data_IF_760295048628
#
_entry.id   IF_760295048628
#
_cell.length_a   1.000
_cell.length_b   1.000
_cell.length_c   1.000
_cell.angle_alpha   90.00
_cell.angle_beta   90.00
_cell.angle_gamma   90.00
#
_symmetry.space_group_name_H-M   'P 1'
#
loop_
_entity.id
_entity.type
_entity.pdbx_description
1 polymer ?
#
# COMPACT_ATOMS: atom_id res chain seq x y z
N UNK A 1 13.57 29.96 16.11
CA UNK A 1 12.00 30.10 16.04
C UNK A 1 11.17 28.10 15.87
N UNK A 2 10.82 27.52 16.47
CA UNK A 2 10.58 26.20 15.51
C UNK A 2 8.72 26.76 15.94
N UNK A 3 8.22 26.37 14.77
CA UNK A 3 6.33 26.44 15.12
C UNK A 3 6.09 25.45 14.87
N UNK A 4 5.10 25.09 16.42
CA UNK A 4 4.83 23.41 16.78
C UNK A 4 3.45 23.75 15.82
N UNK A 5 3.00 22.80 14.97
CA UNK A 5 1.75 22.84 14.32
C UNK A 5 0.87 21.66 15.14
N UNK A 6 -0.06 21.89 15.65
CA UNK A 6 -0.94 20.93 16.39
C UNK A 6 -2.27 20.28 15.72
N UNK A 7 -1.89 19.18 15.07
CA UNK A 7 -2.58 18.43 14.38
C UNK A 7 -3.63 17.66 15.63
N UNK A 8 -4.77 17.94 15.56
CA UNK A 8 -5.98 17.10 16.42
C UNK A 8 -6.72 16.19 15.74
N UNK A 9 -5.73 14.62 15.99
CA UNK A 9 -6.48 13.78 15.03
C UNK A 9 -7.71 13.07 15.93
N UNK A 10 -8.91 13.21 15.79
CA UNK A 10 -10.09 12.72 16.30
C UNK A 10 -9.80 11.12 16.33
N UNK A 11 -9.51 10.66 17.53
CA UNK A 11 -10.26 9.03 17.41
C UNK A 11 -10.70 8.56 18.54
N UNK A 12 -12.22 8.05 17.26
CA UNK A 12 -13.29 7.54 18.16
C UNK A 12 -12.71 5.91 19.11
N UNK A 13 -13.04 5.97 20.38
CA UNK A 13 -12.52 5.66 21.58
C UNK A 13 -11.51 5.30 22.21
N UNK A 14 -10.76 6.13 23.53
CA UNK A 14 -10.12 6.37 24.64
C UNK A 14 -9.00 6.06 24.21
N UNK A 15 -8.10 7.30 24.24
CA UNK A 15 -6.82 7.60 24.98
C UNK A 15 -6.59 8.94 24.43
N UNK A 16 -6.23 10.04 25.21
CA UNK A 16 -5.73 11.34 24.67
C UNK A 16 -4.10 11.12 24.69
N UNK A 17 -3.94 11.09 23.16
CA UNK A 17 -2.35 11.56 22.97
C UNK A 17 -2.22 12.29 21.79
N UNK A 18 -2.08 13.54 22.41
CA UNK A 18 -1.84 14.88 21.52
C UNK A 18 -0.20 14.45 20.98
N UNK A 19 0.21 13.54 20.25
CA UNK A 19 1.52 13.83 19.73
C UNK A 19 1.49 14.89 18.80
N UNK A 20 2.22 15.55 19.47
CA UNK A 20 3.05 17.45 18.80
C UNK A 20 4.04 16.75 17.38
N UNK A 21 3.39 16.77 16.75
CA UNK A 21 4.39 16.44 15.14
C UNK A 21 5.46 17.80 14.83
N UNK A 22 7.17 17.33 15.67
CA UNK A 22 8.22 18.14 15.68
C UNK A 22 8.43 18.41 14.06
N UNK A 23 8.29 19.35 12.97
CA UNK A 23 8.14 19.68 11.88
C UNK A 23 9.85 19.87 11.59
N UNK A 24 10.36 19.82 12.21
CA UNK A 24 11.86 19.84 12.12
C UNK A 24 12.59 19.03 12.11
N UNK A 25 12.38 17.99 12.06
CA UNK A 25 13.15 16.09 11.34
C UNK A 25 12.78 15.53 10.81
N UNK A 26 11.26 15.91 9.88
CA UNK A 26 10.45 14.97 9.40
C UNK A 26 10.43 15.83 7.92
N UNK A 27 10.61 16.70 7.99
CA UNK A 27 9.95 18.12 6.88
C UNK A 27 10.78 17.56 5.90
N UNK A 28 10.62 17.30 4.47
CA UNK A 28 11.21 17.75 3.43
C UNK A 28 10.42 18.08 2.07
N UNK A 29 11.30 19.50 2.05
CA UNK A 29 10.35 19.99 1.01
C UNK A 29 10.02 19.53 -0.48
N UNK A 30 11.03 18.39 -0.61
CA UNK A 30 10.97 17.94 -2.37
C UNK A 30 9.75 16.83 -2.43
N UNK A 31 9.60 16.49 -1.36
CA UNK A 31 8.71 15.34 -0.90
C UNK A 31 7.60 15.68 -1.89
N UNK A 32 6.73 16.59 -2.03
CA UNK A 32 5.37 16.91 -2.35
C UNK A 32 6.18 16.65 -4.26
N UNK A 33 6.82 17.41 -4.77
CA UNK A 33 7.56 17.36 -6.00
C UNK A 33 7.53 15.86 -6.61
N UNK A 34 8.56 15.15 -5.61
CA UNK A 34 8.80 13.85 -5.93
C UNK A 34 7.78 12.90 -5.81
N UNK A 35 6.68 13.18 -4.97
CA UNK A 35 5.48 12.49 -5.23
C UNK A 35 4.90 12.72 -6.77
N UNK A 36 4.49 14.17 -6.40
CA UNK A 36 4.04 14.64 -8.17
C UNK A 36 4.78 13.53 -9.06
N UNK A 37 5.74 13.64 -9.06
CA UNK A 37 6.48 13.19 -10.21
C UNK A 37 6.26 11.51 -10.79
N UNK A 38 6.64 11.18 -9.63
CA UNK A 38 6.61 9.47 -9.23
C UNK A 38 4.58 8.94 -9.70
N UNK A 39 3.78 9.63 -9.42
CA UNK A 39 2.37 9.27 -8.93
C UNK A 39 1.72 9.97 -10.48
N UNK A 40 2.72 10.88 -11.46
CA UNK A 40 1.51 11.24 -11.93
C UNK A 40 0.31 12.52 -11.41
N UNK A 41 -0.03 12.59 -10.23
CA UNK A 41 -1.17 13.20 -9.82
C UNK A 41 -1.02 14.70 -9.29
N UNK A 42 -1.40 15.70 -9.16
CA UNK A 42 -1.34 17.21 -9.08
C UNK A 42 -1.89 17.09 -7.88
N UNK A 43 -1.14 17.05 -6.58
CA UNK A 43 -1.30 17.36 -5.31
C UNK A 43 -2.02 18.47 -4.78
N UNK A 44 -1.03 19.42 -5.35
CA UNK A 44 -1.41 20.47 -4.82
C UNK A 44 -3.17 21.09 -5.04
N UNK A 45 -3.49 20.75 -5.87
CA UNK A 45 -5.02 20.75 -6.17
C UNK A 45 -6.22 20.43 -5.05
N UNK A 46 -5.43 19.79 -4.06
CA UNK A 46 -6.37 19.07 -2.93
C UNK A 46 -6.69 20.46 -2.16
N UNK A 47 -7.88 20.73 -2.01
CA UNK A 47 -8.42 21.47 -0.99
C UNK A 47 -9.09 20.98 0.54
N UNK A 48 -8.91 19.71 0.74
CA UNK A 48 -9.29 18.78 1.59
C UNK A 48 -10.87 18.75 2.00
N UNK A 49 -11.31 18.68 0.75
CA UNK A 49 -12.84 18.29 0.71
C UNK A 49 -13.61 16.66 1.55
N UNK A 50 -12.71 16.08 1.98
CA UNK A 50 -13.37 14.89 3.07
C UNK A 50 -13.83 13.57 1.89
N UNK A 51 -13.68 13.60 0.78
CA UNK A 51 -14.75 12.69 -0.07
C UNK A 51 -13.97 11.52 -0.62
N UNK A 52 -12.56 11.83 -0.36
CA UNK A 52 -11.93 10.44 -0.75
C UNK A 52 -11.89 9.39 0.63
N UNK A 53 -12.10 9.96 1.91
CA UNK A 53 -11.59 9.53 2.92
C UNK A 53 -13.44 9.42 3.33
N UNK A 54 -14.25 9.82 3.48
CA UNK A 54 -15.92 9.51 3.04
C UNK A 54 -16.26 8.35 2.51
N UNK A 55 -15.42 8.34 1.59
CA UNK A 55 -15.72 7.39 0.67
C UNK A 55 -14.87 5.63 0.44
N UNK A 56 -13.70 5.71 1.37
CA UNK A 56 -13.16 4.80 1.22
C UNK A 56 -13.36 3.69 2.33
N UNK A 57 -13.20 2.71 2.00
CA UNK A 57 -13.59 1.04 2.59
C UNK A 57 -12.98 0.68 3.71
N UNK A 58 -11.69 1.27 3.20
CA UNK A 58 -10.57 0.68 4.46
C UNK A 58 -9.96 1.77 5.48
N UNK A 59 -10.57 3.05 5.22
CA UNK A 59 -10.47 4.40 6.19
C UNK A 59 -10.58 3.86 7.28
N UNK A 60 -11.76 3.66 8.10
CA UNK A 60 -11.71 3.02 9.34
C UNK A 60 -10.55 2.34 10.05
N UNK A 61 -9.57 1.25 9.35
CA UNK A 61 -8.80 0.64 9.95
C UNK A 61 -7.39 1.55 9.29
N UNK A 62 -7.37 2.63 8.80
CA UNK A 62 -5.64 2.94 8.23
C UNK A 62 -5.56 3.75 9.73
N UNK A 63 -4.17 4.05 9.97
CA UNK A 63 -3.60 4.91 10.98
C UNK A 63 -3.87 6.70 10.28
N UNK A 64 -3.34 6.81 8.90
CA UNK A 64 -3.73 8.18 8.20
C UNK A 64 -5.04 8.17 7.35
N UNK A 65 -5.67 8.56 7.23
CA UNK A 65 -6.58 9.17 6.84
C UNK A 65 -6.37 9.42 4.73
N UNK A 66 -7.27 8.78 4.26
CA UNK A 66 -6.51 9.38 2.96
C UNK A 66 -6.36 10.76 2.39
N UNK A 67 -7.46 11.63 2.95
CA UNK A 67 -6.97 13.07 2.76
C UNK A 67 -5.88 13.61 4.13
N UNK A 68 -5.58 12.95 4.92
CA UNK A 68 -4.03 13.63 5.59
C UNK A 68 -3.07 13.25 4.88
N UNK A 69 -3.23 12.09 4.20
CA UNK A 69 -1.73 11.36 3.37
C UNK A 69 -1.33 12.78 2.31
N UNK A 70 -2.64 12.93 1.88
CA UNK A 70 -2.27 14.19 0.28
C UNK A 70 -1.87 15.47 1.01
N UNK A 71 -2.81 15.99 2.72
CA UNK A 71 -2.04 16.96 3.28
C UNK A 71 -0.69 16.92 3.84
N UNK A 72 -0.52 15.82 4.54
CA UNK A 72 1.06 15.63 4.84
C UNK A 72 2.16 15.67 3.94
N UNK A 73 1.79 15.24 2.34
CA UNK A 73 2.96 15.55 1.70
C UNK A 73 3.05 16.51 1.17
N UNK A 74 1.77 17.42 0.77
CA UNK A 74 1.24 19.02 0.68
C UNK A 74 2.45 19.96 1.82
N UNK A 75 2.39 19.55 3.20
CA UNK A 75 3.53 19.79 4.16
C UNK A 75 4.85 19.15 4.12
N UNK A 76 4.98 18.22 3.71
CA UNK A 76 6.56 17.65 3.16
C UNK A 76 6.71 16.44 4.42
N UNK A 77 5.85 16.37 5.28
CA UNK A 77 5.99 15.34 6.19
C UNK A 77 6.36 13.76 5.87
N UNK A 78 7.18 13.48 5.39
CA UNK A 78 7.86 11.95 4.70
C UNK A 78 7.82 10.82 5.57
N UNK A 79 8.33 10.98 6.60
CA UNK A 79 8.92 9.37 6.92
C UNK A 79 7.30 9.06 7.80
N UNK A 80 6.70 9.68 8.31
CA UNK A 80 5.53 9.17 8.51
C UNK A 80 4.21 8.93 8.07
N UNK A 81 4.45 9.73 6.50
CA UNK A 81 3.36 8.75 5.21
C UNK A 81 4.29 8.00 4.79
N UNK A 82 5.53 7.61 4.46
CA UNK A 82 5.83 6.21 4.18
C UNK A 82 5.87 5.28 5.28
N UNK A 83 6.36 5.34 6.43
CA UNK A 83 6.25 4.25 7.39
C UNK A 83 4.41 4.30 7.75
N UNK A 84 3.53 4.85 7.09
CA UNK A 84 2.19 4.47 7.37
C UNK A 84 1.46 3.22 7.32
N UNK A 85 0.93 2.53 7.99
CA UNK A 85 -0.13 1.82 7.53
C UNK A 85 -1.30 1.87 6.74
N UNK A 86 -1.57 2.61 6.00
CA UNK A 86 -2.42 3.82 5.29
C UNK A 86 -1.99 2.74 3.85
N UNK A 87 -0.85 3.13 3.20
CA UNK A 87 -0.04 3.43 1.78
C UNK A 87 -0.40 1.29 1.81
N UNK A 88 0.01 0.79 3.11
CA UNK A 88 -0.52 -0.96 2.61
C UNK A 88 -2.11 -1.30 3.04
N UNK A 89 -2.66 -0.57 3.20
CA UNK A 89 -3.95 -0.77 3.96
C UNK A 89 -5.30 -0.82 2.42
N UNK A 90 -4.03 0.26 1.74
CA UNK A 90 -5.15 0.37 0.00
C UNK A 90 -5.49 -0.57 -0.50
N UNK A 91 -6.99 -0.76 -0.86
CA UNK A 91 -6.99 -1.55 -1.78
C UNK A 91 -7.23 -1.65 -3.11
N UNK A 92 -6.65 -0.41 -3.51
CA UNK A 92 -6.87 -0.05 -4.95
C UNK A 92 -7.75 0.23 -5.32
N UNK A 93 -9.49 0.33 -4.90
CA UNK A 93 -10.63 0.65 -5.39
C UNK A 93 -11.30 1.57 -6.68
N UNK A 94 -10.03 2.97 -6.58
CA UNK A 94 -10.45 3.95 -7.04
C UNK A 94 -11.49 4.23 -7.03
N UNK A 95 -12.46 4.56 -5.88
CA UNK A 95 -13.88 5.25 -5.40
C UNK A 95 -13.15 6.21 -4.84
N UNK A 96 -12.22 6.82 -4.16
CA UNK A 96 -11.33 8.23 -4.01
C UNK A 96 -11.18 8.99 -5.35
N UNK A 97 -10.63 7.89 -6.59
CA UNK A 97 -10.77 9.10 -7.62
C UNK A 97 -11.68 9.48 -8.09
N UNK A 98 -12.69 8.78 -8.73
CA UNK A 98 -14.28 8.65 -8.84
C UNK A 98 -14.65 9.98 -8.18
N UNK A 99 -14.55 9.92 -6.68
CA UNK A 99 -15.69 11.20 -5.86
C UNK A 99 -14.57 12.19 -5.88
N UNK A 100 -13.49 12.57 -5.94
CA UNK A 100 -12.70 13.60 -6.11
C UNK A 100 -12.85 14.71 -7.38
N UNK A 101 -13.12 15.92 -6.76
CA UNK A 101 -13.72 17.25 -7.49
C UNK A 101 -12.61 17.50 -8.80
N UNK A 102 -11.62 17.33 -8.23
CA UNK A 102 -10.14 18.22 -8.66
C UNK A 102 -9.45 17.06 -9.81
N UNK A 103 -10.03 15.42 -8.91
CA UNK A 103 -9.35 14.03 -10.09
C UNK A 103 -8.59 13.40 -9.94
N UNK A 104 -7.90 14.28 -8.22
CA UNK A 104 -6.50 13.02 -7.81
C UNK A 104 -6.77 11.61 -7.75
N UNK A 105 -6.41 10.75 -8.23
CA UNK A 105 -6.37 9.39 -8.04
C UNK A 105 -5.40 8.72 -6.71
N UNK A 106 -6.18 8.56 -5.67
CA UNK A 106 -4.75 8.22 -4.58
C UNK A 106 -4.95 6.82 -4.79
N UNK A 107 -5.34 6.13 -5.27
CA UNK A 107 -4.75 4.94 -5.71
C UNK A 107 -3.42 4.79 -6.26
N UNK A 108 -3.39 5.47 -7.33
CA UNK A 108 -1.95 5.36 -7.77
C UNK A 108 -1.31 6.60 -7.22
N UNK A 109 -1.70 7.35 -6.10
CA UNK A 109 -0.73 8.14 -5.20
C UNK A 109 -0.44 6.84 -4.42
N UNK A 110 -1.23 6.39 -3.47
CA UNK A 110 -0.54 5.10 -2.67
C UNK A 110 0.25 3.86 -3.37
N UNK A 111 0.46 3.64 -4.58
CA UNK A 111 1.06 2.85 -5.02
C UNK A 111 2.68 3.27 -5.39
N UNK A 112 2.26 4.43 -5.41
CA UNK A 112 4.01 5.30 -5.42
C UNK A 112 4.47 5.67 -4.68
N UNK A 113 3.71 5.69 -3.34
CA UNK A 113 4.36 5.63 -2.33
C UNK A 113 4.61 4.59 -1.68
N UNK A 114 4.35 3.85 -1.75
CA UNK A 114 4.80 1.73 -1.28
C UNK A 114 6.27 2.10 -1.95
N UNK A 115 6.13 2.14 -3.08
CA UNK A 115 7.51 1.84 -4.34
C UNK A 115 8.82 3.07 -3.64
N UNK A 116 8.34 4.39 -3.14
CA UNK A 116 9.25 5.21 -2.69
C UNK A 116 9.39 4.50 -0.98
N UNK A 117 8.91 4.06 -0.43
CA UNK A 117 9.31 3.43 0.84
C UNK A 117 10.05 2.18 0.72
N UNK A 118 9.62 0.99 0.29
CA UNK A 118 10.65 -0.14 -0.65
C UNK A 118 11.69 0.59 -0.92
N UNK A 119 12.36 1.56 -2.09
CA UNK A 119 13.53 2.05 -2.00
C UNK A 119 14.18 2.62 -1.43
N UNK A 120 13.66 3.27 -0.34
CA UNK A 120 14.23 4.04 1.21
C UNK A 120 14.47 2.95 1.92
N UNK A 121 14.28 2.03 1.96
CA UNK A 121 14.44 0.95 2.84
C UNK A 121 13.59 0.92 4.32
N UNK A 122 12.77 1.73 3.91
CA UNK A 122 11.37 1.85 5.45
C UNK A 122 10.39 0.86 5.63
N UNK A 123 10.51 -0.25 6.76
CA UNK A 123 9.97 -1.23 6.79
C UNK A 123 8.20 -1.03 7.35
N UNK A 124 7.46 -1.77 5.78
CA UNK A 124 6.47 -2.34 5.63
C UNK A 124 5.62 -2.11 6.91
N UNK A 125 4.82 -1.33 8.00
CA UNK A 125 4.06 -1.62 8.81
C UNK A 125 3.44 -2.65 9.27
N UNK A 126 2.49 -2.94 7.88
CA UNK A 126 1.60 -4.09 7.17
C UNK A 126 2.72 -5.06 6.74
N UNK A 127 3.44 -5.98 7.50
CA UNK A 127 4.23 -6.96 6.86
C UNK A 127 3.33 -8.57 6.41
N UNK A 128 2.98 -8.08 6.50
CA UNK A 128 1.68 -9.19 6.38
C UNK A 128 1.21 -9.30 4.52
N UNK A 129 0.68 -7.72 4.63
CA UNK A 129 0.08 -7.33 3.81
C UNK A 129 1.43 -7.67 2.38
N UNK A 130 2.73 -6.91 2.25
CA UNK A 130 3.72 -7.28 1.87
C UNK A 130 4.44 -8.44 1.33
N UNK A 131 4.53 -9.04 2.74
CA UNK A 131 4.93 -10.34 2.08
C UNK A 131 3.58 -11.19 1.37
N UNK A 132 2.82 -10.95 1.36
CA UNK A 132 1.37 -11.73 0.41
C UNK A 132 1.70 -10.63 -0.74
N UNK A 133 1.93 -9.70 -0.78
CA UNK A 133 2.20 -8.63 -2.39
C UNK A 133 3.76 -9.86 -3.10
N UNK A 134 4.96 -10.10 -1.96
CA UNK A 134 6.21 -10.74 -2.49
C UNK A 134 5.32 -11.97 -3.23
N UNK A 135 4.86 -12.88 -2.16
CA UNK A 135 4.49 -14.17 -2.44
C UNK A 135 3.38 -14.32 -4.34
N UNK A 136 3.10 -13.14 -4.53
CA UNK A 136 1.82 -13.15 -5.69
C UNK A 136 3.07 -12.81 -7.01
N UNK A 137 4.09 -11.74 -6.63
CA UNK A 137 5.00 -11.50 -7.60
C UNK A 137 5.59 -12.74 -7.96
N UNK A 138 6.25 -13.46 -6.62
CA UNK A 138 7.06 -14.53 -7.19
C UNK A 138 6.61 -15.90 -7.77
N UNK A 139 5.30 -15.63 -7.68
CA UNK A 139 4.22 -16.93 -8.00
C UNK A 139 4.33 -16.87 -9.61
N UNK A 140 3.64 -15.22 -9.87
CA UNK A 140 4.07 -14.98 -11.92
C UNK A 140 5.41 -15.06 -12.08
N UNK A 141 6.34 -14.66 -11.77
CA UNK A 141 7.39 -14.52 -12.14
C UNK A 141 7.74 -16.16 -12.64
N UNK A 142 7.54 -17.43 -11.61
CA UNK A 142 8.17 -18.65 -11.92
C UNK A 142 7.14 -19.06 -12.74
N UNK A 143 5.81 -18.99 -13.08
CA UNK A 143 4.97 -19.90 -13.67
C UNK A 143 4.65 -18.74 -15.05
N UNK A 144 4.48 -17.54 -14.97
CA UNK A 144 3.94 -16.24 -15.87
C UNK A 144 2.68 -15.87 -15.23
N UNK A 145 2.00 -17.09 -14.64
CA UNK A 145 0.64 -15.92 -13.89
C UNK A 145 0.64 -16.76 -12.39
N UNK A 146 0.10 -15.81 -11.83
CA UNK A 146 -0.60 -16.50 -10.02
C UNK A 146 -0.93 -18.17 -9.78
N UNK A 147 -0.37 -19.01 -9.41
CA UNK A 147 -0.89 -20.08 -8.54
C UNK A 147 -1.27 -19.96 -6.86
N UNK A 148 -2.57 -20.26 -6.98
CA UNK A 148 -3.32 -20.09 -5.51
C UNK A 148 -2.12 -20.73 -4.37
N UNK A 149 -1.87 -22.01 -4.80
CA UNK A 149 -1.75 -23.05 -3.47
C UNK A 149 -0.35 -22.54 -3.92
N UNK A 150 0.69 -22.93 -4.21
CA UNK A 150 2.24 -22.10 -3.79
C UNK A 150 2.05 -20.76 -3.95
N UNK A 151 1.39 -20.10 -4.02
CA UNK A 151 1.49 -18.29 -3.88
C UNK A 151 1.11 -18.03 -2.03
N UNK A 152 0.03 -19.33 -1.62
CA UNK A 152 -0.32 -19.35 -0.44
C UNK A 152 0.52 -20.45 0.52
N UNK A 153 1.28 -21.38 -0.47
CA UNK A 153 2.38 -21.95 0.68
C UNK A 153 3.72 -20.90 0.85
N UNK A 154 3.87 -19.88 -0.16
CA UNK A 154 5.44 -19.19 -0.11
C UNK A 154 4.53 -18.21 1.39
N UNK A 155 3.40 -17.57 1.23
CA UNK A 155 3.25 -16.58 2.01
C UNK A 155 3.35 -17.40 3.54
N UNK A 156 2.63 -18.34 4.07
CA UNK A 156 2.40 -19.61 4.72
C UNK A 156 3.71 -19.63 5.68
N UNK A 157 4.82 -20.10 4.57
CA UNK A 157 6.22 -20.30 4.87
C UNK A 157 7.07 -19.16 5.44
N UNK A 158 6.89 -17.87 5.17
CA UNK A 158 7.03 -16.46 5.57
C UNK A 158 6.97 -16.01 6.19
N UNK A 159 5.68 -15.76 6.47
CA UNK A 159 4.78 -15.07 7.84
C UNK A 159 4.80 -15.79 8.97
N UNK A 160 5.05 -17.14 8.89
CA UNK A 160 4.90 -17.75 10.00
C UNK A 160 3.88 -17.52 10.85
N UNK A 161 2.60 -16.73 10.63
CA UNK A 161 1.33 -17.09 10.81
C UNK A 161 0.55 -17.92 10.46
N UNK A 162 0.23 -18.89 11.28
CA UNK A 162 -0.15 -20.12 11.42
C UNK A 162 -1.53 -19.71 11.06
N UNK A 163 -2.17 -19.53 10.11
CA UNK A 163 -3.84 -19.11 9.61
C UNK A 163 -4.57 -19.87 10.45
N UNK A 164 -4.71 -20.27 11.47
CA UNK A 164 -5.68 -21.20 12.07
C UNK A 164 -6.99 -21.23 11.38
N UNK A 165 -6.98 -20.08 11.28
CA UNK A 165 -9.05 -19.47 11.09
C UNK A 165 -8.72 -19.62 9.60
N UNK A 166 -8.06 -19.54 8.84
CA UNK A 166 -8.01 -19.82 7.48
C UNK A 166 -7.70 -21.14 6.42
N UNK A 167 -7.14 -22.41 7.82
CA UNK A 167 -6.92 -23.61 7.35
C UNK A 167 -8.34 -24.52 7.26
N UNK A 168 -9.12 -24.27 7.81
CA UNK A 168 -10.51 -24.97 7.60
C UNK A 168 -11.45 -24.50 6.42
N UNK A 169 -11.35 -23.11 5.91
CA UNK A 169 -12.32 -22.76 4.75
C UNK A 169 -11.43 -23.08 3.34
N UNK A 170 -10.19 -23.33 3.71
CA UNK A 170 -8.97 -23.38 2.39
C UNK A 170 -9.33 -25.18 2.35
N UNK A 171 -9.27 -26.16 3.44
CA UNK A 171 -9.71 -27.30 3.60
C UNK A 171 -10.79 -27.62 2.74
N UNK A 172 -11.36 -26.74 3.12
CA UNK A 172 -13.32 -27.00 2.07
C UNK A 172 -13.38 -26.64 1.19
N UNK A 173 -12.32 -25.83 0.30
CA UNK A 173 -12.28 -25.16 -1.13
C UNK A 173 -11.52 -26.46 -1.77
N UNK A 174 -10.36 -26.91 -1.11
CA UNK A 174 -9.99 -27.84 -1.72
C UNK A 174 -10.24 -29.08 -1.88
N UNK A 175 -11.67 -29.79 -0.85
CA UNK A 175 -12.46 -30.67 -1.25
C UNK A 175 -13.60 -31.09 -2.04
N UNK A 176 -13.54 -29.26 -2.77
CA UNK A 176 -14.93 -28.95 -3.18
C UNK A 176 -13.34 -28.96 -5.02
N UNK A 177 -12.79 -29.34 -5.03
CA UNK A 177 -11.57 -29.36 -6.19
C UNK A 177 -11.38 -28.17 -6.47
N UNK A 178 -11.76 -26.82 -6.00
CA UNK A 178 -11.75 -25.17 -6.20
C UNK A 178 -10.27 -24.93 -6.77
N UNK A 179 -9.25 -25.35 -6.07
CA UNK A 179 -7.73 -25.49 -6.08
C UNK A 179 -6.70 -26.08 -7.07
N UNK A 180 -6.40 -25.65 -8.12
CA UNK A 180 -5.68 -26.68 -9.02
C UNK A 180 -4.35 -26.91 -8.05
N UNK A 181 -4.22 -28.10 -8.26
CA UNK A 181 -3.27 -28.85 -7.37
C UNK A 181 -1.85 -28.45 -7.80
N UNK A 182 -1.91 -28.68 -9.50
CA UNK A 182 -0.61 -28.46 -10.70
C UNK A 182 -0.52 -27.08 -11.04
N UNK A 183 0.51 -26.18 -11.30
CA UNK A 183 0.95 -24.89 -11.67
C UNK A 183 0.90 -25.06 -13.02
N UNK A 184 -0.12 -24.51 -13.62
CA UNK A 184 -0.07 -24.63 -15.21
C UNK A 184 0.72 -22.86 -15.60
N UNK A 185 1.63 -23.60 -16.52
CA UNK A 185 2.10 -22.47 -17.36
C UNK A 185 2.14 -21.50 -18.36
N UNK A 186 2.47 -20.97 -18.41
CA UNK A 186 1.80 -19.77 -19.48
C UNK A 186 3.27 -19.84 -20.79
N UNK A 187 2.34 -20.15 -22.15
CA UNK A 187 2.93 -20.83 -23.36
C UNK A 187 4.53 -19.88 -23.42
N UNK A 188 4.14 -18.71 -23.11
CA UNK A 188 5.44 -17.38 -23.09
C UNK A 188 6.43 -17.11 -22.12
N UNK A 189 6.52 -18.25 -21.13
CA UNK A 189 7.34 -18.21 -19.42
C UNK A 189 8.61 -17.42 -20.07
N UNK A 190 9.43 -17.66 -20.97
CA UNK A 190 11.02 -16.87 -21.42
C UNK A 190 10.58 -15.14 -21.52
N UNK A 191 9.36 -14.92 -22.27
CA UNK A 191 9.19 -13.37 -22.27
C UNK A 191 8.90 -12.66 -21.00
N UNK A 192 7.96 -13.25 -20.43
CA UNK A 192 7.87 -12.79 -18.62
C UNK A 192 9.14 -12.84 -18.02
N UNK A 193 10.23 -13.98 -18.07
CA UNK A 193 11.06 -13.69 -17.58
C UNK A 193 11.81 -12.38 -17.74
N UNK A 194 12.11 -11.67 -19.62
CA UNK A 194 12.92 -11.23 -19.70
C UNK A 194 11.94 -9.58 -19.16
N UNK A 195 10.69 -10.10 -19.10
CA UNK A 195 10.38 -8.46 -18.64
C UNK A 195 10.97 -7.99 -17.06
N UNK A 196 10.70 -9.68 -16.14
CA UNK A 196 11.21 -9.27 -15.23
C UNK A 196 12.72 -8.57 -14.64
N UNK A 197 13.58 -9.39 -15.99
CA UNK A 197 14.95 -9.24 -16.04
C UNK A 197 15.57 -7.54 -16.04
N UNK A 198 14.37 -7.06 -17.39
CA UNK A 198 14.50 -5.42 -17.60
C UNK A 198 14.24 -4.38 -16.36
N UNK A 199 12.47 -4.50 -15.96
CA UNK A 199 12.46 -4.04 -14.97
C UNK A 199 13.25 -4.41 -13.82
N UNK A 200 13.77 -5.32 -13.51
CA UNK A 200 14.91 -5.45 -12.12
C UNK A 200 15.97 -4.71 -12.69
N UNK A 201 16.67 -4.30 -13.61
CA UNK A 201 17.99 -3.91 -14.44
C UNK A 201 18.30 -2.00 -14.22
N UNK A 202 16.10 -1.61 -14.53
CA UNK A 202 16.08 0.06 -14.46
C UNK A 202 15.77 0.22 -13.46
N UNK A 203 15.77 -0.45 -12.38
CA UNK A 203 16.34 0.31 -10.70
C UNK A 203 17.65 0.05 -10.66
#
# INVERSE_FOLDING_TARGET
MARTLSAQYFHGQGGNVLETITVDKTFDPKFLEETKKRSGEDLSLCYQCLKCTAGCPTAPYMDIRPNNIIRMIQVGIKEEVLGSSAIWLCVYCQTCGTRCPNEIHIGILMDALRDMAMEEGVPAKEKNIHLFHEAFIQSVRRGGRAHEVTMLMDYVLHSRDMMADSLIPGMKLFLKGKFPLFPSFVKGKQEIKRIFEKCTKEK
#
